data_IF_511568255087
#
_entry.id   IF_511568255087
#
_cell.length_a   1.000
_cell.length_b   1.000
_cell.length_c   1.000
_cell.angle_alpha   90.00
_cell.angle_beta   90.00
_cell.angle_gamma   90.00
#
_symmetry.space_group_name_H-M   'P 1'
#
loop_
_entity.id
_entity.type
_entity.pdbx_description
1 polymer ?
#
# COMPACT_ATOMS: atom_id res chain seq x y z
N UNK A 1 2.14 27.55 -7.83
CA UNK A 1 1.57 28.34 -6.46
C UNK A 1 1.41 27.40 -4.98
N UNK A 2 2.47 27.81 -4.41
CA UNK A 2 2.13 27.12 -3.25
C UNK A 2 0.95 27.77 -2.18
N UNK A 3 -0.03 27.07 -1.53
CA UNK A 3 -0.89 27.10 -1.06
C UNK A 3 -0.13 27.57 0.41
N UNK A 4 -0.52 28.79 0.71
CA UNK A 4 0.16 29.36 2.28
C UNK A 4 -1.03 29.19 3.54
N UNK A 5 -2.25 28.75 3.22
CA UNK A 5 -3.44 28.91 4.18
C UNK A 5 -3.48 27.81 5.08
N UNK A 6 -4.02 27.33 6.07
CA UNK A 6 -3.98 26.54 6.94
C UNK A 6 -4.87 25.25 6.31
N UNK A 7 -5.43 25.65 5.34
CA UNK A 7 -6.77 24.82 4.51
C UNK A 7 -6.63 24.78 3.70
N UNK A 8 -6.95 23.82 2.49
CA UNK A 8 -7.01 23.62 0.92
C UNK A 8 -7.59 24.02 0.31
N UNK A 9 -8.32 24.07 0.99
CA UNK A 9 -9.80 25.05 0.10
C UNK A 9 -9.83 26.84 -0.66
N UNK A 10 -10.61 27.05 -1.33
CA UNK A 10 -10.44 28.87 -1.20
C UNK A 10 -10.21 29.29 -0.49
N UNK A 11 -10.23 29.22 0.93
CA UNK A 11 -10.27 29.69 2.11
C UNK A 11 -8.92 30.08 2.33
N UNK A 12 -8.18 30.89 2.70
CA UNK A 12 -7.06 31.49 3.60
C UNK A 12 -7.21 32.01 4.78
N UNK A 13 -7.49 31.02 6.09
CA UNK A 13 -8.17 31.14 7.33
C UNK A 13 -7.22 32.25 7.76
N UNK A 14 -5.95 32.65 7.62
CA UNK A 14 -4.80 33.55 7.91
C UNK A 14 -5.33 34.89 7.70
N UNK A 15 -5.75 34.86 6.09
CA UNK A 15 -6.06 36.38 5.83
C UNK A 15 -7.34 36.32 5.55
N UNK A 16 -8.42 35.55 5.90
CA UNK A 16 -9.86 36.33 7.03
C UNK A 16 -9.57 36.51 8.44
N UNK A 17 -9.02 35.89 9.15
CA UNK A 17 -9.15 36.71 10.50
C UNK A 17 -8.01 38.14 10.44
N UNK A 18 -7.10 38.08 9.52
CA UNK A 18 -6.56 39.50 9.66
C UNK A 18 -7.73 40.26 8.83
N UNK A 19 -8.33 40.01 7.78
CA UNK A 19 -9.47 40.90 7.02
C UNK A 19 -10.42 41.40 8.51
N UNK A 20 -11.18 40.65 9.15
CA UNK A 20 -11.70 40.38 10.41
C UNK A 20 -11.07 41.68 11.30
N UNK A 21 -10.11 41.11 12.17
CA UNK A 21 -9.46 42.02 13.01
C UNK A 21 -8.90 43.82 11.87
N UNK A 22 -8.62 43.71 10.91
CA UNK A 22 -8.72 44.87 10.61
C UNK A 22 -9.86 45.75 10.39
N UNK A 23 -10.96 44.90 9.37
CA UNK A 23 -12.49 45.34 9.49
C UNK A 23 -12.74 46.37 10.94
N UNK A 24 -13.06 45.47 12.08
CA UNK A 24 -13.09 45.53 13.10
C UNK A 24 -12.22 46.68 13.79
N UNK A 25 -11.05 47.10 13.44
CA UNK A 25 -10.48 47.62 14.60
C UNK A 25 -9.72 49.05 13.45
N UNK A 26 -9.95 48.79 12.31
CA UNK A 26 -9.28 50.34 11.30
C UNK A 26 -10.47 50.70 10.41
N UNK A 27 -11.43 50.43 10.60
CA UNK A 27 -12.71 50.85 9.98
C UNK A 27 -13.00 52.65 9.78
N UNK A 28 -12.51 53.01 10.72
CA UNK A 28 -12.59 54.68 11.21
C UNK A 28 -11.23 55.18 10.92
N UNK A 29 -9.94 54.54 10.58
CA UNK A 29 -8.66 55.20 10.26
C UNK A 29 -8.51 55.41 8.46
N UNK A 30 -8.26 56.66 8.33
CA UNK A 30 -7.81 56.91 6.88
C UNK A 30 -6.80 57.84 6.77
N UNK A 31 -6.33 57.91 5.02
CA UNK A 31 -4.84 57.96 4.65
C UNK A 31 -3.76 57.20 5.21
N UNK A 32 -2.49 57.88 5.18
CA UNK A 32 -0.97 56.84 5.94
C UNK A 32 -1.17 55.86 7.32
N UNK A 33 -2.09 56.31 7.77
CA UNK A 33 -2.64 55.88 9.41
C UNK A 33 -3.26 54.19 9.01
N UNK A 34 -4.50 54.38 8.12
CA UNK A 34 -4.94 53.47 7.90
C UNK A 34 -3.65 52.19 7.07
N UNK A 35 -3.29 52.95 6.38
CA UNK A 35 -1.83 51.84 5.51
C UNK A 35 -1.00 51.44 6.54
N UNK A 36 -0.44 52.53 7.41
CA UNK A 36 0.17 51.93 8.45
C UNK A 36 0.31 51.08 9.91
N UNK A 37 -0.86 50.82 10.39
CA UNK A 37 -1.67 50.39 11.31
C UNK A 37 -2.26 48.90 10.17
N UNK A 38 -2.80 48.96 9.08
CA UNK A 38 -2.73 47.34 8.21
C UNK A 38 -1.53 46.79 8.20
N UNK A 39 -0.55 47.81 8.13
CA UNK A 39 0.83 46.92 7.92
C UNK A 39 0.92 46.01 9.43
N UNK A 40 1.34 47.17 10.49
CA UNK A 40 1.25 46.67 11.89
C UNK A 40 0.43 45.19 12.00
N UNK A 41 -0.68 44.97 11.87
CA UNK A 41 -2.01 44.37 12.20
C UNK A 41 -1.92 43.10 11.27
N UNK A 42 -1.41 43.64 10.09
CA UNK A 42 -0.69 41.88 9.49
C UNK A 42 0.36 41.03 9.67
N UNK A 43 1.59 42.17 10.01
CA UNK A 43 2.49 41.72 10.30
C UNK A 43 2.70 41.16 11.47
N UNK A 44 1.72 41.32 12.91
CA UNK A 44 1.87 40.80 13.94
C UNK A 44 0.73 39.29 13.70
N UNK A 45 -0.63 39.49 12.85
CA UNK A 45 -0.95 38.38 12.90
C UNK A 45 -0.11 37.11 11.73
N UNK A 46 0.95 37.75 11.30
CA UNK A 46 1.76 36.51 10.27
C UNK A 46 2.94 36.18 11.37
N UNK A 47 3.49 36.90 12.23
CA UNK A 47 4.67 36.47 13.09
C UNK A 47 3.73 35.75 14.06
N UNK A 48 2.43 35.69 15.06
CA UNK A 48 1.72 35.10 15.65
C UNK A 48 1.57 33.71 14.92
N UNK A 49 0.72 33.73 13.71
CA UNK A 49 0.45 32.35 12.90
C UNK A 49 1.43 31.66 12.66
N UNK A 50 2.88 32.33 12.47
CA UNK A 50 3.97 31.32 11.72
C UNK A 50 4.38 30.52 12.86
N UNK A 51 4.49 31.26 13.86
CA UNK A 51 4.88 30.78 15.57
C UNK A 51 3.76 29.22 15.91
N UNK A 52 2.84 29.91 15.90
CA UNK A 52 1.90 29.19 16.25
C UNK A 52 2.13 27.74 15.40
N UNK A 53 1.77 28.22 14.16
CA UNK A 53 2.02 26.63 12.80
C UNK A 53 3.68 26.15 12.90
N UNK A 54 4.42 26.39 13.32
CA UNK A 54 5.53 26.06 13.24
C UNK A 54 5.51 25.28 14.76
N UNK A 55 4.45 25.82 15.93
CA UNK A 55 4.83 25.00 17.04
C UNK A 55 3.89 23.80 17.21
N UNK A 56 2.98 24.08 16.48
CA UNK A 56 1.74 22.74 15.71
C UNK A 56 2.08 21.72 15.29
N UNK A 57 2.78 21.61 14.09
CA UNK A 57 3.52 21.37 12.96
C UNK A 57 4.74 20.65 12.66
N UNK A 58 5.32 21.43 13.39
CA UNK A 58 6.78 21.06 13.46
C UNK A 58 7.56 21.88 12.04
N UNK A 59 6.99 22.37 11.67
CA UNK A 59 7.05 23.10 9.82
C UNK A 59 7.04 23.95 9.65
N UNK A 60 8.38 25.15 8.91
CA UNK A 60 7.63 26.34 8.49
C UNK A 60 6.77 26.31 7.14
N UNK A 61 5.99 26.92 7.36
CA UNK A 61 5.08 27.13 5.74
C UNK A 61 5.29 28.21 4.70
N UNK A 62 5.99 29.32 5.16
CA UNK A 62 6.76 30.33 4.41
C UNK A 62 8.11 30.77 5.60
N UNK A 63 9.12 31.19 4.89
CA UNK A 63 10.69 31.66 5.31
C UNK A 63 10.87 33.01 4.06
N UNK A 64 10.65 33.71 5.63
CA UNK A 64 11.94 35.18 4.70
C UNK A 64 13.21 35.38 5.38
N UNK A 65 14.03 34.58 5.65
CA UNK A 65 15.10 34.38 6.38
C UNK A 65 16.25 34.78 5.25
N UNK A 66 15.86 34.83 3.88
CA UNK A 66 17.10 35.17 2.71
C UNK A 66 16.44 36.62 2.15
N UNK A 67 15.70 37.21 2.41
CA UNK A 67 15.35 38.23 2.06
C UNK A 67 15.64 39.36 3.57
N UNK A 68 16.10 40.78 3.13
CA UNK A 68 16.78 41.81 3.90
C UNK A 68 15.49 42.02 5.03
N UNK A 69 16.10 42.63 6.57
CA UNK A 69 15.56 43.32 7.15
C UNK A 69 14.10 42.22 7.60
N UNK A 70 14.08 40.86 7.65
CA UNK A 70 13.40 40.02 8.52
C UNK A 70 13.68 39.73 9.86
N UNK A 71 12.58 39.45 10.50
CA UNK A 71 12.67 38.90 11.85
C UNK A 71 12.23 37.74 12.03
N UNK A 72 13.07 36.56 12.04
CA UNK A 72 13.32 35.01 12.55
C UNK A 72 12.58 34.39 11.46
N UNK A 73 12.67 34.96 9.91
CA UNK A 73 12.28 34.27 9.01
C UNK A 73 10.46 34.48 9.16
N UNK A 74 9.84 34.59 9.71
CA UNK A 74 8.37 34.82 10.15
C UNK A 74 7.54 35.81 8.98
N UNK A 75 8.51 36.94 8.73
CA UNK A 75 8.07 38.45 8.93
C UNK A 75 9.08 39.65 7.87
N UNK A 76 8.89 39.95 7.16
CA UNK A 76 9.61 40.66 6.53
C UNK A 76 9.16 42.42 6.26
N UNK A 77 10.16 43.42 6.26
CA UNK A 77 9.50 44.96 5.86
C UNK A 77 8.98 45.04 4.96
N UNK A 78 9.64 44.54 3.65
CA UNK A 78 9.02 44.15 2.26
C UNK A 78 7.27 43.66 1.99
N UNK A 79 7.26 42.37 3.34
CA UNK A 79 6.27 42.04 3.30
C UNK A 79 5.14 43.00 3.71
N UNK A 80 5.87 43.35 4.81
CA UNK A 80 5.08 44.22 5.85
C UNK A 80 4.17 45.51 5.17
N UNK A 81 4.98 45.99 4.15
CA UNK A 81 4.02 46.86 3.15
C UNK A 81 3.34 46.62 2.19
N UNK A 82 3.62 45.47 1.76
CA UNK A 82 2.45 44.53 0.67
C UNK A 82 1.44 44.25 1.18
N UNK A 83 1.37 44.24 2.60
CA UNK A 83 0.04 43.92 3.83
C UNK A 83 -0.61 44.86 4.03
N UNK A 84 0.21 45.65 4.28
CA UNK A 84 -0.26 47.21 4.40
C UNK A 84 -1.44 48.03 3.47
N UNK A 85 -0.55 48.02 2.06
CA UNK A 85 -1.36 48.22 1.16
C UNK A 85 -2.55 47.53 0.85
N UNK A 86 -2.70 46.08 0.87
CA UNK A 86 -3.99 45.22 0.49
C UNK A 86 -4.45 45.56 1.37
N UNK A 87 -4.38 45.97 3.33
CA UNK A 87 -5.39 45.99 3.99
C UNK A 87 -5.99 47.25 4.02
N UNK A 88 -5.30 48.25 2.97
CA UNK A 88 -5.97 49.78 3.38
C UNK A 88 -6.89 49.59 2.00
N UNK A 89 -6.35 48.53 0.61
CA UNK A 89 -7.41 48.18 -0.08
C UNK A 89 -8.37 47.75 0.09
N UNK A 90 -8.37 46.87 0.99
CA UNK A 90 -9.27 45.84 1.43
C UNK A 90 -10.50 46.51 2.20
N UNK A 91 -10.37 47.46 3.40
CA UNK A 91 -10.89 48.49 4.06
C UNK A 91 -12.17 49.24 3.51
N UNK A 92 -10.87 50.13 2.50
CA UNK A 92 -11.11 51.39 1.72
C UNK A 92 -12.23 50.76 0.65
N UNK A 93 -12.40 49.90 0.11
CA UNK A 93 -13.01 49.48 -1.68
C UNK A 93 -13.35 47.87 -1.47
N UNK A 94 -12.72 47.16 -0.35
CA UNK A 94 -13.12 45.71 -0.52
C UNK A 94 -14.21 44.99 0.31
N UNK A 95 -14.58 45.95 1.01
CA UNK A 95 -15.25 45.71 2.43
C UNK A 95 -16.87 46.61 1.36
N UNK A 96 -16.52 47.54 0.70
CA UNK A 96 -17.98 48.30 0.16
C UNK A 96 -18.47 47.38 -0.94
N UNK A 97 -17.37 46.68 -1.84
CA UNK A 97 -17.71 45.59 -2.99
C UNK A 97 -18.37 44.91 -2.32
N UNK A 98 -17.89 44.09 -0.89
CA UNK A 98 -18.31 42.99 -0.60
C UNK A 98 -19.93 43.31 -0.30
N UNK A 99 -20.21 44.64 0.39
CA UNK A 99 -21.51 44.86 0.90
C UNK A 99 -22.24 44.93 -0.04
N UNK A 100 -21.91 45.12 -1.35
CA UNK A 100 -23.13 45.71 -2.63
C UNK A 100 -22.79 44.15 -3.53
N UNK A 101 -22.12 43.59 -3.11
CA UNK A 101 -22.26 41.75 -3.83
C UNK A 101 -23.42 41.38 -2.83
N UNK A 102 -23.22 41.33 -1.22
CA UNK A 102 -24.30 40.61 -0.43
C UNK A 102 -25.10 41.19 -0.78
N UNK A 103 -25.74 42.24 -0.78
CA UNK A 103 -26.86 43.18 -1.00
C UNK A 103 -27.75 42.82 -1.85
N UNK A 104 -26.78 42.72 -3.67
CA UNK A 104 -27.37 42.01 -4.77
C UNK A 104 -28.31 40.42 -4.47
N UNK A 105 -28.08 39.74 -3.10
CA UNK A 105 -28.78 38.36 -3.10
C UNK A 105 -29.81 38.34 -1.84
N UNK A 106 -30.56 38.01 -2.12
CA UNK A 106 -31.79 37.65 -1.51
C UNK A 106 -31.14 36.94 0.08
N UNK A 107 -31.82 37.10 1.34
CA UNK A 107 -31.47 37.12 2.31
C UNK A 107 -31.36 35.61 3.08
N UNK A 108 -32.63 35.35 2.17
CA UNK A 108 -32.07 33.62 2.72
C UNK A 108 -31.22 32.69 1.56
N UNK A 109 -31.03 32.83 0.56
CA UNK A 109 -29.93 32.44 -0.62
C UNK A 109 -28.27 32.68 0.67
N UNK A 110 -28.17 34.20 1.31
CA UNK A 110 -27.26 34.12 1.20
C UNK A 110 -27.01 33.64 2.72
N UNK A 111 -27.81 33.63 3.69
CA UNK A 111 -27.97 32.41 4.76
C UNK A 111 -27.70 31.19 4.90
N UNK A 112 -27.97 30.65 3.34
CA UNK A 112 -27.64 29.05 3.01
C UNK A 112 -26.54 29.05 2.33
N UNK A 113 -25.63 29.98 2.17
CA UNK A 113 -24.56 30.33 1.39
C UNK A 113 -23.46 30.04 2.08
N UNK A 114 -23.60 30.96 3.38
CA UNK A 114 -22.91 31.38 4.71
C UNK A 114 -22.57 29.84 4.73
N UNK A 115 -24.11 29.44 5.24
CA UNK A 115 -23.84 28.27 6.32
C UNK A 115 -23.10 26.94 5.76
N UNK A 116 -23.25 26.95 4.21
CA UNK A 116 -22.55 26.29 3.27
C UNK A 116 -20.97 26.26 3.38
N UNK A 117 -20.47 27.52 3.23
CA UNK A 117 -18.99 27.81 3.18
C UNK A 117 -18.73 27.65 4.19
N UNK A 118 -19.33 28.01 6.09
CA UNK A 118 -18.85 27.55 6.88
C UNK A 118 -19.03 25.87 7.05
N UNK A 119 -19.81 25.49 6.55
CA UNK A 119 -19.64 23.90 6.73
C UNK A 119 -18.39 23.43 5.98
N UNK A 120 -18.22 23.63 4.91
CA UNK A 120 -16.91 23.55 4.03
C UNK A 120 -15.92 23.91 5.04
N UNK A 121 -15.28 25.17 5.36
CA UNK A 121 -13.94 25.59 6.14
C UNK A 121 -14.16 24.64 7.08
N UNK A 122 -15.51 24.38 8.35
CA UNK A 122 -15.25 23.50 9.08
C UNK A 122 -14.41 21.92 8.90
N UNK A 123 -15.27 21.33 7.50
CA UNK A 123 -14.75 20.19 7.40
C UNK A 123 -13.34 20.43 6.49
N UNK A 124 -12.83 21.31 6.12
CA UNK A 124 -11.31 21.78 5.41
C UNK A 124 -10.27 22.09 6.88
N UNK A 125 -10.70 22.89 7.77
CA UNK A 125 -9.64 22.82 9.41
C UNK A 125 -9.83 21.59 9.69
N UNK A 126 -10.93 20.25 10.02
CA UNK A 126 -10.60 19.51 10.87
C UNK A 126 -9.29 18.46 10.02
N UNK A 127 -10.25 18.26 8.35
CA UNK A 127 -9.39 17.47 7.59
C UNK A 127 -7.75 17.74 7.19
N UNK A 128 -7.59 19.26 7.21
CA UNK A 128 -6.59 19.54 7.32
C UNK A 128 -5.55 18.86 9.21
N UNK A 129 -5.86 19.50 9.61
CA UNK A 129 -5.44 19.20 10.96
C UNK A 129 -5.28 17.89 11.37
N UNK A 130 -6.05 16.67 11.42
CA UNK A 130 -6.42 15.51 11.26
C UNK A 130 -5.18 14.95 10.37
N UNK A 131 -4.55 15.45 9.66
CA UNK A 131 -3.62 15.33 8.26
C UNK A 131 -2.11 15.54 8.70
N UNK A 132 -2.34 17.03 9.20
CA UNK A 132 -0.93 17.51 9.89
C UNK A 132 -0.22 16.78 10.92
N UNK A 133 -1.00 16.25 11.55
CA UNK A 133 -1.00 16.15 13.31
C UNK A 133 0.25 14.85 13.03
N UNK A 134 -0.21 13.94 11.73
CA UNK A 134 0.30 12.38 11.76
C UNK A 134 -0.30 11.39 12.32
N UNK A 135 -2.25 11.70 12.36
CA UNK A 135 -3.10 10.60 12.87
C UNK A 135 -3.87 10.43 11.52
N UNK A 136 -3.14 9.85 10.60
CA UNK A 136 -3.45 9.40 9.12
C UNK A 136 -3.89 7.74 9.21
N UNK A 137 -3.00 7.00 10.46
CA UNK A 137 -3.49 6.06 11.03
C UNK A 137 -4.83 6.19 11.57
N UNK A 138 -5.39 7.12 12.31
CA UNK A 138 -6.67 7.16 12.40
C UNK A 138 -8.21 7.38 11.00
N UNK A 139 -7.66 8.32 10.77
CA UNK A 139 -8.28 7.71 9.22
C UNK A 139 -8.70 6.52 8.62
N UNK A 140 -7.44 5.86 8.31
CA UNK A 140 -7.62 4.36 7.93
C UNK A 140 -8.51 3.72 8.61
N UNK A 141 -8.27 4.42 10.06
CA UNK A 141 -9.54 3.44 11.48
C UNK A 141 -10.72 3.82 10.87
N UNK A 142 -11.16 5.15 10.98
CA UNK A 142 -12.56 5.65 10.77
C UNK A 142 -13.15 4.79 9.36
N UNK A 143 -12.04 4.44 8.13
CA UNK A 143 -12.50 3.98 7.36
C UNK A 143 -12.87 2.24 7.44
N UNK A 144 -12.44 1.69 8.68
CA UNK A 144 -12.41 0.35 9.08
C UNK A 144 -13.04 0.22 10.56
N UNK A 145 -13.74 1.25 10.83
CA UNK A 145 -14.52 1.18 12.15
C UNK A 145 -16.36 1.47 11.59
N UNK A 146 -16.56 2.08 10.37
CA UNK A 146 -17.36 2.50 9.66
C UNK A 146 -18.19 1.35 8.78
N UNK A 147 -17.62 -0.08 8.69
CA UNK A 147 -18.01 -1.33 8.05
C UNK A 147 -19.64 -1.29 8.40
N UNK A 148 -20.51 -0.65 9.31
CA UNK A 148 -21.64 -1.06 9.99
C UNK A 148 -22.66 0.04 9.40
N UNK A 149 -22.81 1.24 8.61
CA UNK A 149 -23.29 1.92 8.00
C UNK A 149 -23.31 2.26 6.26
N UNK A 150 -24.11 1.70 5.77
CA UNK A 150 -24.15 1.76 4.35
C UNK A 150 -23.62 1.90 3.55
N UNK A 151 -23.76 1.51 2.28
CA UNK A 151 -22.90 0.87 0.89
C UNK A 151 -22.76 2.44 0.15
N UNK A 152 -23.82 3.24 0.79
CA UNK A 152 -23.97 4.65 0.06
C UNK A 152 -23.30 5.50 0.46
N UNK A 153 -22.94 5.99 2.11
CA UNK A 153 -22.47 6.60 2.74
C UNK A 153 -21.12 6.20 2.94
N UNK A 154 -20.30 5.15 2.42
CA UNK A 154 -18.89 4.41 2.37
C UNK A 154 -18.46 5.06 0.73
N UNK A 155 -19.57 5.04 -0.16
CA UNK A 155 -18.65 5.40 -1.57
C UNK A 155 -18.69 7.36 -1.22
N UNK A 156 -19.59 7.67 -0.43
CA UNK A 156 -19.64 9.72 -0.56
C UNK A 156 -18.41 9.32 0.28
N UNK A 157 -17.90 8.84 0.91
CA UNK A 157 -17.09 8.89 2.45
C UNK A 157 -15.85 8.74 2.05
N UNK A 158 -15.62 8.00 0.95
CA UNK A 158 -13.85 7.86 0.35
C UNK A 158 -13.89 8.74 -1.00
N UNK A 159 -14.88 9.16 -1.62
CA UNK A 159 -14.66 10.17 -2.27
C UNK A 159 -14.28 11.79 -2.04
N UNK A 160 -14.85 11.90 -0.86
CA UNK A 160 -14.94 13.02 -0.13
C UNK A 160 -13.58 12.74 0.43
N UNK A 161 -12.84 11.64 1.33
CA UNK A 161 -11.50 11.59 1.42
C UNK A 161 -10.76 11.56 0.79
N UNK A 162 -10.72 10.44 -0.23
CA UNK A 162 -9.80 10.67 -1.40
C UNK A 162 -9.70 12.08 -2.32
N UNK A 163 -10.71 13.22 -2.27
CA UNK A 163 -10.24 14.02 -2.91
C UNK A 163 -9.84 15.23 -2.15
N UNK A 164 -9.96 15.08 -0.85
CA UNK A 164 -9.41 16.03 0.05
C UNK A 164 -7.85 15.36 0.30
N UNK A 165 -7.16 14.36 0.24
CA UNK A 165 -6.25 13.56 0.40
C UNK A 165 -5.20 13.83 -0.65
N UNK A 166 -5.99 14.27 -1.65
CA UNK A 166 -4.99 14.73 -3.31
C UNK A 166 -5.06 15.94 -3.24
N UNK A 167 -5.37 16.87 -2.55
CA UNK A 167 -5.80 18.20 -2.44
C UNK A 167 -4.62 18.68 -1.11
N UNK A 168 -4.79 17.97 -0.25
CA UNK A 168 -3.61 18.02 0.90
C UNK A 168 -2.11 17.87 0.10
N UNK A 169 -2.07 16.78 -0.34
CA UNK A 169 -0.99 16.29 -0.84
C UNK A 169 -0.38 17.40 -1.70
N UNK A 170 -1.18 17.84 -2.89
CA UNK A 170 -1.02 19.38 -3.73
C UNK A 170 -0.48 20.22 -3.32
N UNK A 171 -1.09 20.59 -1.88
CA UNK A 171 -0.76 22.22 -1.43
C UNK A 171 0.09 21.83 -0.13
N UNK A 172 0.80 20.90 0.30
CA UNK A 172 1.64 20.80 1.21
C UNK A 172 2.62 19.86 1.19
N UNK A 173 3.51 19.84 0.27
CA UNK A 173 4.22 18.66 -0.92
C UNK A 173 5.48 18.39 -0.01
N UNK A 174 5.56 19.59 1.18
CA UNK A 174 7.47 19.25 2.21
C UNK A 174 6.62 18.39 3.16
N UNK A 175 5.47 19.01 3.78
CA UNK A 175 4.75 18.57 5.06
C UNK A 175 4.34 16.57 4.72
N UNK A 176 4.13 16.70 3.34
CA UNK A 176 3.80 15.12 3.14
C UNK A 176 5.24 14.20 3.18
N UNK A 177 6.37 14.92 2.33
CA UNK A 177 7.55 14.29 2.29
C UNK A 177 8.08 14.30 4.01
N UNK A 178 7.98 14.58 4.52
CA UNK A 178 8.48 14.54 6.11
C UNK A 178 7.70 13.11 6.44
N UNK A 179 6.34 13.37 6.32
CA UNK A 179 5.00 11.85 7.07
C UNK A 179 5.80 10.95 6.24
N UNK A 180 6.39 11.22 4.76
CA UNK A 180 6.60 9.62 4.26
C UNK A 180 8.00 9.59 5.14
N UNK A 181 9.18 9.73 4.73
CA UNK A 181 10.18 9.81 5.55
C UNK A 181 9.72 9.14 6.96
N UNK A 182 8.94 9.87 7.65
CA UNK A 182 8.64 9.22 9.40
C UNK A 182 8.04 7.49 8.60
N UNK A 183 7.34 7.91 8.27
CA UNK A 183 6.33 6.31 8.04
C UNK A 183 7.94 5.37 7.45
N UNK A 184 8.35 6.02 6.61
CA UNK A 184 9.23 4.68 6.03
C UNK A 184 10.36 4.64 7.27
N UNK A 185 10.83 5.70 7.60
CA UNK A 185 11.49 5.60 9.00
C UNK A 185 11.15 4.39 10.16
N UNK A 186 9.46 4.34 10.26
CA UNK A 186 8.92 3.33 11.38
C UNK A 186 8.94 1.58 10.43
N UNK A 187 8.06 2.02 9.43
CA UNK A 187 8.89 0.74 8.27
C UNK A 187 10.01 0.02 8.63
N UNK A 188 11.31 0.77 9.05
CA UNK A 188 12.42 0.25 8.58
C UNK A 188 12.60 -0.18 9.97
N UNK A 189 11.77 0.07 10.80
CA UNK A 189 12.12 -0.78 12.51
C UNK A 189 10.75 -2.41 12.50
N UNK A 190 10.43 -2.57 11.33
CA UNK A 190 9.78 -3.63 11.73
C UNK A 190 10.27 -4.78 10.84
N UNK A 191 10.17 -5.89 11.10
CA UNK A 191 11.11 -6.80 10.15
C UNK A 191 9.98 -7.05 9.01
N UNK A 192 10.69 -7.69 7.78
CA UNK A 192 9.76 -7.83 6.44
C UNK A 192 8.75 -7.04 6.35
N UNK A 193 8.46 -5.29 6.80
CA UNK A 193 7.60 -4.47 6.37
C UNK A 193 7.40 -4.47 5.06
N UNK A 194 6.05 -4.17 4.35
CA UNK A 194 6.32 -3.72 3.01
C UNK A 194 6.33 -5.01 2.27
N UNK A 195 6.66 -5.50 1.08
CA UNK A 195 6.72 -6.26 0.00
C UNK A 195 8.30 -6.47 -0.14
N UNK A 196 9.34 -6.61 0.68
CA UNK A 196 10.84 -6.83 0.59
C UNK A 196 10.70 -8.36 0.51
N UNK A 197 12.51 -8.65 0.13
CA UNK A 197 13.21 -9.84 0.34
C UNK A 197 12.94 -10.73 1.31
N UNK A 198 12.76 -10.21 2.63
CA UNK A 198 12.55 -11.10 3.85
C UNK A 198 10.85 -11.66 3.78
N UNK A 199 10.02 -10.61 3.47
CA UNK A 199 8.88 -10.84 3.04
C UNK A 199 8.47 -12.01 2.19
N UNK A 200 8.84 -12.03 1.00
CA UNK A 200 8.86 -12.69 -0.24
C UNK A 200 9.54 -14.12 0.22
N UNK A 201 10.58 -13.79 0.68
CA UNK A 201 10.94 -15.55 1.40
C UNK A 201 9.83 -16.20 2.26
N UNK A 202 9.90 -15.67 3.27
CA UNK A 202 8.65 -16.46 4.05
C UNK A 202 7.58 -16.41 3.67
N UNK A 203 6.63 -15.73 2.44
CA UNK A 203 5.55 -16.19 1.75
C UNK A 203 5.63 -17.10 1.22
N UNK A 204 6.98 -17.35 0.89
CA UNK A 204 7.33 -18.65 -0.53
C UNK A 204 6.77 -20.01 0.40
N UNK A 205 7.42 -19.97 1.94
CA UNK A 205 7.20 -20.92 2.43
C UNK A 205 6.21 -21.19 3.13
N UNK A 206 5.63 -20.43 3.62
CA UNK A 206 3.98 -20.38 3.49
C UNK A 206 3.29 -20.93 2.68
N UNK A 207 3.41 -20.39 1.37
CA UNK A 207 2.79 -20.96 0.08
C UNK A 207 3.00 -22.01 0.02
N UNK A 208 4.29 -22.79 -0.04
CA UNK A 208 4.27 -23.89 -0.53
C UNK A 208 3.94 -25.19 0.83
N UNK A 209 4.13 -24.92 2.05
CA UNK A 209 3.24 -25.39 3.10
C UNK A 209 1.48 -25.52 2.89
N UNK A 210 1.05 -24.02 2.89
CA UNK A 210 -0.27 -24.20 2.28
C UNK A 210 -1.09 -24.93 0.89
N UNK A 211 0.17 -24.40 -0.05
CA UNK A 211 0.21 -25.33 -1.29
C UNK A 211 -0.45 -26.82 -1.05
N UNK A 212 0.47 -27.22 -0.36
CA UNK A 212 0.82 -28.47 -0.12
C UNK A 212 -0.25 -29.35 0.64
N UNK A 213 -0.98 -28.69 1.38
CA UNK A 213 -1.85 -28.94 1.98
C UNK A 213 -2.96 -28.91 1.17
N UNK A 214 -3.17 -27.73 0.54
CA UNK A 214 -4.32 -28.06 -0.02
C UNK A 214 -4.73 -28.43 -1.20
N UNK A 215 -3.55 -29.48 -1.73
CA UNK A 215 -3.47 -30.33 -3.12
C UNK A 215 -3.74 -31.27 -2.22
N UNK A 216 -3.23 -31.72 -1.25
CA UNK A 216 -2.98 -33.14 -1.05
C UNK A 216 -5.07 -33.36 -0.67
N UNK A 217 -5.44 -31.95 0.12
CA UNK A 217 -7.06 -32.20 0.55
C UNK A 217 -7.79 -32.13 -0.78
N UNK A 218 -7.42 -31.83 -1.97
CA UNK A 218 -7.99 -31.68 -3.13
C UNK A 218 -8.22 -33.17 -3.46
N UNK A 219 -6.78 -33.47 -3.46
CA UNK A 219 -7.07 -34.88 -4.42
C UNK A 219 -7.78 -36.30 -3.43
N UNK A 220 -7.71 -35.90 -2.50
CA UNK A 220 -8.45 -36.48 -1.39
C UNK A 220 -10.10 -36.41 -1.38
N UNK A 221 -10.57 -35.06 -1.74
CA UNK A 221 -12.06 -35.21 -2.43
C UNK A 221 -12.66 -35.23 -3.91
N UNK A 222 -11.40 -35.18 -4.86
CA UNK A 222 -11.38 -35.77 -6.19
C UNK A 222 -11.30 -36.93 -6.56
N UNK A 223 -10.40 -37.41 -5.96
CA UNK A 223 -9.96 -38.96 -6.09
C UNK A 223 -10.27 -39.80 -5.16
N UNK A 224 -10.52 -39.28 -4.32
CA UNK A 224 -10.82 -40.53 -3.00
C UNK A 224 -9.44 -40.99 -1.97
N UNK A 225 -8.40 -40.52 -2.90
CA UNK A 225 -7.15 -40.99 -1.99
C UNK A 225 -5.93 -39.88 -1.27
N UNK A 226 -5.56 -40.06 -0.37
CA UNK A 226 -4.23 -40.00 0.11
C UNK A 226 -3.26 -39.89 -0.42
N UNK A 227 -3.00 -38.19 -1.21
CA UNK A 227 -1.41 -38.68 -2.18
C UNK A 227 -0.74 -37.13 -1.59
N UNK A 228 0.75 -37.78 -1.65
CA UNK A 228 1.66 -36.59 -1.50
C UNK A 228 1.91 -35.68 -2.58
N UNK A 229 1.90 -33.64 -2.52
CA UNK A 229 1.47 -33.43 -3.55
C UNK A 229 3.21 -32.40 -3.15
N UNK A 230 4.44 -32.87 -2.22
CA UNK A 230 5.26 -32.27 -2.12
C UNK A 230 6.19 -32.42 -3.21
N UNK A 231 7.16 -31.31 -3.68
CA UNK A 231 7.91 -31.49 -4.37
C UNK A 231 9.63 -31.50 -3.96
N UNK A 232 9.54 -31.78 -2.78
CA UNK A 232 10.95 -31.99 -1.86
C UNK A 232 10.65 -32.75 -1.11
N UNK A 233 11.33 -33.80 -0.83
CA UNK A 233 12.02 -35.12 0.02
C UNK A 233 11.74 -34.88 1.66
N UNK A 234 11.80 -33.57 1.69
CA UNK A 234 12.23 -33.45 3.20
C UNK A 234 10.70 -32.19 3.82
N UNK A 235 9.35 -32.72 4.49
CA UNK A 235 8.81 -31.98 4.51
C UNK A 235 7.46 -31.47 3.21
N UNK A 236 6.14 -31.12 3.59
CA UNK A 236 4.80 -31.08 3.02
C UNK A 236 5.58 -29.53 2.04
N UNK A 237 6.38 -29.85 1.36
CA UNK A 237 6.07 -28.04 0.72
C UNK A 237 6.22 -28.18 -0.60
N UNK A 238 4.94 -28.06 -1.22
CA UNK A 238 4.90 -27.54 -3.00
C UNK A 238 5.72 -26.23 -3.36
N UNK A 239 6.88 -26.44 -3.92
CA UNK A 239 7.39 -25.75 -4.59
C UNK A 239 6.82 -24.68 -5.46
N UNK A 240 5.97 -25.08 -6.43
CA UNK A 240 4.90 -24.51 -7.31
C UNK A 240 4.04 -23.45 -6.87
N UNK A 241 3.81 -23.90 -5.36
CA UNK A 241 2.44 -22.85 -4.67
C UNK A 241 3.55 -21.91 -4.02
N UNK A 242 5.00 -22.51 -3.88
CA UNK A 242 5.42 -21.17 -3.00
C UNK A 242 6.01 -20.29 -4.02
N UNK A 243 6.51 -20.58 -5.36
CA UNK A 243 7.05 -19.47 -6.12
C UNK A 243 5.48 -19.24 -6.87
N UNK A 244 4.53 -20.01 -6.48
CA UNK A 244 2.92 -18.97 -7.49
C UNK A 244 3.01 -17.44 -6.28
N UNK A 245 2.73 -18.01 -4.87
CA UNK A 245 2.48 -16.83 -3.86
C UNK A 245 3.49 -16.04 -3.40
N UNK A 246 5.06 -16.20 -3.55
CA UNK A 246 6.07 -15.51 -3.95
C UNK A 246 5.69 -14.46 -4.93
N UNK A 247 5.39 -14.79 -6.09
CA UNK A 247 5.52 -14.50 -7.65
C UNK A 247 4.48 -13.17 -7.69
N UNK A 248 3.25 -13.62 -7.52
CA UNK A 248 2.13 -13.18 -7.57
C UNK A 248 1.96 -11.75 -6.40
N UNK A 249 2.38 -12.19 -4.94
CA UNK A 249 2.53 -11.09 -4.22
C UNK A 249 3.92 -9.90 -4.69
N UNK A 250 4.69 -10.22 -5.27
CA UNK A 250 5.63 -9.75 -5.77
C UNK A 250 5.18 -8.62 -7.01
N UNK A 251 4.18 -9.52 -7.61
CA UNK A 251 4.01 -8.42 -8.93
C UNK A 251 2.69 -7.82 -8.55
N UNK A 252 1.57 -8.23 -7.72
CA UNK A 252 0.21 -7.28 -7.34
C UNK A 252 0.82 -6.60 -5.90
N UNK A 253 1.35 -6.73 -5.34
CA UNK A 253 1.23 -6.09 -3.93
C UNK A 253 1.34 -4.61 -4.32
N UNK A 254 1.48 -3.78 -4.79
CA UNK A 254 1.23 -2.30 -5.10
C UNK A 254 -0.41 -2.27 -5.88
N UNK A 255 -0.83 -3.23 -6.50
CA UNK A 255 -2.24 -3.37 -6.55
C UNK A 255 -3.40 -4.30 -5.66
N UNK A 256 -2.90 -4.46 -4.17
CA UNK A 256 -3.65 -5.60 -3.50
C UNK A 256 -5.08 -5.08 -2.97
N UNK A 257 -5.33 -3.77 -3.04
CA UNK A 257 -6.29 -2.68 -2.62
C UNK A 257 -7.33 -2.38 -4.53
N UNK A 258 -6.44 -2.77 -5.10
CA UNK A 258 -8.06 -2.82 -5.98
C UNK A 258 -9.22 -3.54 -5.94
N UNK A 259 -9.96 -3.70 -6.97
CA UNK A 259 -11.26 -4.14 -7.21
C UNK A 259 -10.97 -5.72 -7.28
N UNK A 260 -11.55 -6.66 -6.85
CA UNK A 260 -12.05 -8.06 -6.53
C UNK A 260 -11.75 -8.37 -8.04
N UNK A 261 -12.50 -7.86 -8.83
CA UNK A 261 -12.92 -7.93 -10.01
C UNK A 261 -11.39 -7.80 -11.27
N UNK A 262 -10.46 -6.86 -10.00
CA UNK A 262 -9.42 -6.32 -11.47
C UNK A 262 -7.91 -7.54 -10.81
N UNK A 263 -8.10 -8.20 -9.36
CA UNK A 263 -7.51 -9.10 -8.78
C UNK A 263 -7.90 -10.24 -9.39
N UNK A 264 -9.31 -10.59 -9.56
CA UNK A 264 -10.02 -12.00 -10.24
C UNK A 264 -9.09 -12.07 -12.09
N UNK A 265 -9.29 -10.72 -12.68
CA UNK A 265 -8.53 -11.02 -14.29
C UNK A 265 -7.22 -11.36 -14.45
N UNK A 266 -6.24 -10.45 -13.67
CA UNK A 266 -5.10 -10.52 -13.56
C UNK A 266 -4.59 -11.60 -13.07
N UNK A 267 -5.44 -12.22 -11.68
CA UNK A 267 -5.16 -13.52 -11.09
C UNK A 267 -5.09 -14.43 -12.36
N UNK A 268 -6.25 -14.98 -12.83
CA UNK A 268 -6.42 -15.50 -13.73
C UNK A 268 -5.36 -15.62 -15.01
N UNK A 269 -4.82 -14.40 -15.55
CA UNK A 269 -4.15 -14.59 -16.30
C UNK A 269 -2.70 -14.84 -16.40
N UNK A 270 -2.10 -14.32 -14.92
CA UNK A 270 -0.72 -14.45 -14.30
C UNK A 270 -0.90 -16.09 -13.87
N UNK A 271 -1.83 -16.86 -13.25
CA UNK A 271 -1.69 -17.70 -12.63
C UNK A 271 -1.89 -19.18 -13.96
N UNK A 272 -2.66 -18.92 -15.01
CA UNK A 272 -2.37 -19.60 -16.02
C UNK A 272 -1.01 -19.39 -16.89
N UNK A 273 -0.59 -18.46 -16.78
CA UNK A 273 0.85 -18.22 -17.26
C UNK A 273 1.98 -18.88 -16.54
N UNK A 274 1.42 -19.01 -15.24
CA UNK A 274 2.65 -19.42 -14.01
C UNK A 274 2.44 -20.66 -14.95
N UNK A 275 1.18 -21.54 -14.88
CA UNK A 275 1.41 -22.90 -14.64
C UNK A 275 1.46 -23.73 -15.77
N UNK A 276 1.55 -22.95 -17.17
CA UNK A 276 2.19 -23.33 -18.53
C UNK A 276 3.46 -23.19 -18.26
N UNK A 277 4.11 -22.09 -18.19
CA UNK A 277 5.67 -21.94 -17.68
C UNK A 277 6.39 -22.96 -16.54
N UNK A 278 5.42 -23.11 -15.72
CA UNK A 278 5.84 -24.83 -14.91
C UNK A 278 6.07 -25.83 -15.27
N UNK A 279 4.77 -26.23 -16.15
CA UNK A 279 4.81 -27.96 -17.26
C UNK A 279 6.01 -27.76 -18.20
N UNK A 280 6.66 -26.68 -19.03
CA UNK A 280 7.10 -26.48 -19.97
C UNK A 280 8.47 -26.63 -18.93
N UNK A 281 8.66 -25.98 -18.08
CA UNK A 281 9.78 -26.03 -17.30
C UNK A 281 10.17 -27.54 -16.99
N UNK A 282 9.65 -28.53 -15.74
CA UNK A 282 9.39 -29.02 -15.50
C UNK A 282 9.73 -30.28 -16.99
N UNK A 283 9.01 -30.61 -17.84
CA UNK A 283 9.32 -31.30 -19.01
C UNK A 283 10.74 -30.84 -20.02
N UNK A 284 10.83 -29.84 -19.40
CA UNK A 284 12.78 -29.83 -20.25
C UNK A 284 13.65 -29.93 -19.17
N UNK A 285 13.52 -29.71 -18.10
CA UNK A 285 14.65 -30.60 -17.27
C UNK A 285 14.59 -31.49 -16.13
N UNK A 286 13.19 -31.70 -16.12
CA UNK A 286 13.10 -33.63 -15.35
C UNK A 286 12.81 -34.37 -16.43
N UNK A 287 13.11 -33.95 -17.81
CA UNK A 287 11.87 -35.00 -18.65
C UNK A 287 10.24 -36.00 -18.61
N UNK A 288 9.40 -34.64 -17.78
CA UNK A 288 8.27 -35.54 -17.38
C UNK A 288 7.55 -34.37 -16.42
N UNK A 289 6.53 -34.95 -16.97
CA UNK A 289 4.67 -33.73 -17.00
C UNK A 289 4.23 -33.90 -15.54
N UNK A 290 3.51 -33.50 -14.99
CA UNK A 290 3.19 -33.77 -13.25
C UNK A 290 1.34 -33.66 -13.38
N UNK A 291 1.61 -32.98 -14.37
CA UNK A 291 -0.11 -33.11 -14.87
C UNK A 291 -0.54 -33.07 -16.06
N UNK A 292 -1.56 -33.36 -16.41
CA UNK A 292 -2.39 -33.27 -17.78
C UNK A 292 -3.75 -32.74 -18.07
N UNK A 293 -4.15 -31.93 -18.35
CA UNK A 293 -5.56 -31.27 -18.79
C UNK A 293 -5.86 -32.17 -20.39
N UNK A 294 -5.19 -32.61 -21.42
CA UNK A 294 -5.87 -33.30 -22.37
C UNK A 294 -7.06 -33.56 -22.40
N UNK A 295 -7.59 -34.14 -21.47
CA UNK A 295 -8.90 -34.76 -21.88
C UNK A 295 -9.96 -33.58 -21.30
N UNK A 296 -9.87 -32.58 -20.84
CA UNK A 296 -10.36 -31.91 -20.36
C UNK A 296 -10.88 -30.79 -21.60
N UNK A 297 -12.11 -29.90 -21.47
CA UNK A 297 -12.22 -29.18 -22.75
C UNK A 297 -11.95 -27.31 -22.46
N UNK A 298 -11.03 -27.05 -23.22
CA UNK A 298 -10.81 -25.75 -23.60
C UNK A 298 -9.07 -25.50 -22.43
N UNK A 299 -8.38 -27.09 -22.85
CA UNK A 299 -7.08 -27.03 -22.59
C UNK A 299 -6.15 -26.13 -23.33
N UNK A 300 -5.39 -25.87 -23.46
CA UNK A 300 -3.76 -25.70 -23.88
C UNK A 300 -2.69 -26.38 -24.29
N UNK A 301 -2.47 -27.60 -24.90
CA UNK A 301 -1.78 -27.89 -25.12
C UNK A 301 -1.93 -29.61 -23.69
N UNK A 302 -2.70 -29.42 -23.25
CA UNK A 302 -2.90 -30.24 -21.92
C UNK A 302 -2.24 -29.44 -20.74
N UNK A 303 -1.87 -28.52 -20.54
CA UNK A 303 -0.22 -27.89 -19.20
C UNK A 303 -1.34 -26.96 -19.33
N UNK A 304 -2.60 -26.32 -19.42
CA UNK A 304 -3.53 -25.37 -18.82
C UNK A 304 -4.67 -25.70 -19.24
N UNK A 305 -5.63 -25.69 -18.48
CA UNK A 305 -7.24 -25.44 -18.32
C UNK A 305 -7.28 -24.42 -17.79
N UNK A 306 -8.64 -23.43 -19.08
CA UNK A 306 -9.39 -22.77 -18.43
C UNK A 306 -9.78 -22.34 -17.41
N UNK A 307 -11.01 -23.68 -16.81
CA UNK A 307 -11.55 -23.77 -15.58
C UNK A 307 -10.08 -23.45 -13.96
N UNK A 308 -9.38 -23.71 -14.45
CA UNK A 308 -8.00 -24.13 -13.83
C UNK A 308 -7.43 -22.83 -13.54
N UNK A 309 -7.13 -21.84 -14.54
CA UNK A 309 -7.15 -20.57 -14.65
C UNK A 309 -8.10 -19.42 -13.72
N UNK A 310 -9.34 -19.99 -14.41
CA UNK A 310 -10.44 -19.17 -13.07
C UNK A 310 -10.33 -19.55 -11.50
N UNK A 311 -9.42 -20.54 -11.21
CA UNK A 311 -9.59 -20.74 -9.92
C UNK A 311 -8.08 -20.30 -9.29
N UNK A 312 -7.01 -20.05 -10.52
CA UNK A 312 -5.82 -19.30 -10.26
C UNK A 312 -6.47 -17.53 -9.92
N UNK A 313 -7.70 -17.29 -10.50
CA UNK A 313 -8.45 -15.80 -10.40
C UNK A 313 -9.10 -16.10 -8.90
N UNK A 314 -9.87 -16.95 -8.45
CA UNK A 314 -10.50 -16.65 -7.06
C UNK A 314 -9.58 -16.61 -6.22
N UNK A 315 -8.19 -18.00 -6.24
CA UNK A 315 -7.03 -17.66 -5.56
C UNK A 315 -6.41 -16.67 -5.06
N UNK A 316 -6.12 -15.59 -6.32
CA UNK A 316 -5.04 -14.18 -6.09
C UNK A 316 -6.63 -13.76 -4.88
N UNK A 317 -7.86 -13.44 -5.63
CA UNK A 317 -8.81 -12.69 -4.92
C UNK A 317 -8.99 -12.89 -3.41
N UNK A 318 -9.28 -14.07 -2.90
CA UNK A 318 -8.76 -14.86 -1.26
C UNK A 318 -7.88 -14.72 -0.63
N UNK A 319 -5.92 -14.63 -1.77
CA UNK A 319 -4.91 -14.18 -1.11
C UNK A 319 -4.80 -12.67 -0.56
N UNK A 320 -5.01 -11.82 -1.39
CA UNK A 320 -5.21 -10.13 -1.03
C UNK A 320 -5.67 -9.88 0.15
N UNK A 321 -7.01 -10.53 0.22
CA UNK A 321 -8.29 -10.21 0.51
C UNK A 321 -8.46 -10.01 1.82
N UNK A 322 -8.17 -11.85 1.64
CA UNK A 322 -8.16 -12.46 3.35
C UNK A 322 -6.83 -12.91 4.05
N UNK A 323 -6.14 -14.04 3.23
CA UNK A 323 -5.01 -14.61 3.99
C UNK A 323 -3.77 -13.41 3.93
N UNK A 324 -3.53 -12.99 2.79
CA UNK A 324 -2.15 -11.90 2.92
C UNK A 324 -2.09 -10.96 4.04
N UNK A 325 -3.56 -10.11 4.06
CA UNK A 325 -3.12 -9.35 5.51
C UNK A 325 -2.69 -9.48 6.66
N UNK A 326 -3.36 -11.32 7.08
CA UNK A 326 -3.13 -11.84 8.32
C UNK A 326 -1.57 -12.31 8.47
N UNK A 327 -1.34 -12.86 7.46
CA UNK A 327 0.08 -13.79 7.03
C UNK A 327 0.85 -12.67 7.37
N UNK A 328 1.17 -11.46 6.67
CA UNK A 328 1.68 -10.56 6.84
C UNK A 328 2.09 -9.82 7.97
N UNK A 329 0.94 -9.61 8.82
CA UNK A 329 1.26 -9.15 10.28
C UNK A 329 1.86 -10.00 10.97
N UNK A 330 1.69 -11.56 11.17
CA UNK A 330 2.32 -12.25 12.22
C UNK A 330 3.34 -12.57 11.29
N UNK A 331 3.94 -12.37 10.04
CA UNK A 331 5.42 -12.31 9.91
C UNK A 331 6.15 -10.62 10.51
N UNK A 332 5.25 -9.52 10.48
CA UNK A 332 5.80 -8.28 10.68
C UNK A 332 6.00 -8.44 12.78
N UNK A 333 5.85 -9.37 13.29
CA UNK A 333 5.69 -9.22 14.58
C UNK A 333 7.12 -9.96 15.18
N UNK A 334 7.60 -10.55 14.09
CA UNK A 334 9.18 -11.10 14.41
C UNK A 334 10.28 -10.17 14.49
N UNK A 335 10.81 -10.73 16.32
CA UNK A 335 11.73 -9.17 15.89
C UNK A 335 12.95 -9.83 14.92
N UNK A 336 13.28 -8.45 14.96
CA UNK A 336 14.37 -8.36 13.47
C UNK A 336 15.63 -8.93 13.28
N UNK A 337 15.91 -9.58 14.56
CA UNK A 337 17.08 -10.40 14.28
C UNK A 337 16.95 -11.91 14.05
N UNK A 338 15.46 -12.37 15.13
CA UNK A 338 15.15 -13.64 14.40
C UNK A 338 14.51 -13.93 13.71
N UNK A 339 14.04 -12.83 12.69
CA UNK A 339 13.29 -12.85 11.54
C UNK A 339 14.48 -13.22 10.12
N UNK A 340 15.62 -12.52 10.76
CA UNK A 340 16.85 -12.67 9.65
C UNK A 340 17.18 -13.64 9.50
N UNK A 341 17.95 -14.20 10.73
CA UNK A 341 17.95 -15.44 11.21
C UNK A 341 17.19 -16.56 10.46
N UNK A 342 16.20 -16.54 10.63
CA UNK A 342 15.44 -17.48 10.18
C UNK A 342 15.10 -17.65 9.07
N UNK A 343 14.66 -16.63 8.23
CA UNK A 343 15.01 -16.67 6.93
C UNK A 343 15.82 -17.12 6.17
N UNK A 344 17.25 -16.63 6.41
CA UNK A 344 18.70 -17.35 5.97
C UNK A 344 18.61 -18.77 6.30
N UNK A 345 17.86 -19.16 7.57
CA UNK A 345 18.42 -21.11 7.95
C UNK A 345 16.85 -21.41 6.79
N UNK A 346 15.74 -21.01 6.56
CA UNK A 346 14.92 -21.66 6.01
C UNK A 346 15.54 -21.16 4.41
N UNK A 347 16.14 -20.46 3.54
CA UNK A 347 16.92 -20.69 2.55
C UNK A 347 17.87 -21.58 2.44
N UNK A 348 18.94 -21.79 3.55
CA UNK A 348 19.51 -22.87 3.37
C UNK A 348 19.06 -24.58 3.69
N UNK A 349 17.79 -24.20 3.99
CA UNK A 349 17.49 -25.57 4.50
C UNK A 349 16.82 -25.84 2.98
N UNK A 350 16.04 -24.94 2.32
CA UNK A 350 15.25 -25.16 1.11
C UNK A 350 16.20 -25.55 0.01
N UNK A 351 17.25 -24.94 -0.37
CA UNK A 351 18.42 -25.57 -1.11
C UNK A 351 19.17 -26.49 -0.81
N UNK A 352 19.18 -27.39 0.28
CA UNK A 352 19.85 -28.31 0.33
C UNK A 352 18.51 -29.82 0.14
N UNK A 353 17.09 -29.33 0.77
CA UNK A 353 16.03 -30.06 0.44
C UNK A 353 16.01 -31.06 -1.26
N UNK A 354 16.29 -29.50 -2.35
CA UNK A 354 16.07 -29.28 -2.97
C UNK A 354 17.24 -30.24 -3.88
N UNK A 355 18.54 -29.62 -3.67
CA UNK A 355 19.58 -30.34 -3.80
C UNK A 355 19.60 -31.98 -4.04
N UNK A 356 19.26 -32.76 -2.35
CA UNK A 356 19.03 -34.08 -2.04
C UNK A 356 17.73 -34.71 -2.96
N UNK A 357 16.50 -33.64 -2.98
CA UNK A 357 15.25 -34.22 -4.01
C UNK A 357 15.44 -34.12 -5.34
N UNK A 358 16.57 -33.51 -5.61
CA UNK A 358 16.90 -34.09 -7.48
C UNK A 358 17.98 -34.87 -7.22
N UNK A 359 18.92 -35.28 -6.49
CA UNK A 359 19.53 -36.53 -6.03
C UNK A 359 18.70 -37.77 -6.02
N UNK A 360 18.27 -37.08 -5.05
CA UNK A 360 16.91 -38.72 -5.31
C UNK A 360 16.08 -39.21 -6.28
N UNK A 361 15.49 -38.22 -6.91
CA UNK A 361 14.71 -37.93 -8.08
C UNK A 361 15.17 -38.91 -9.13
N UNK A 362 16.78 -38.34 -9.64
CA UNK A 362 17.93 -38.64 -10.76
C UNK A 362 18.30 -40.25 -10.39
N UNK A 363 18.60 -40.54 -8.91
CA UNK A 363 18.55 -42.28 -8.47
C UNK A 363 17.10 -42.90 -8.68
N UNK A 364 15.81 -42.32 -8.71
CA UNK A 364 15.17 -43.08 -9.11
C UNK A 364 14.66 -43.77 -10.24
N UNK A 365 14.76 -42.88 -11.07
CA UNK A 365 14.90 -42.73 -12.88
C UNK A 365 16.14 -43.79 -12.85
N UNK A 366 17.16 -43.89 -12.33
CA UNK A 366 18.09 -44.55 -12.96
C UNK A 366 17.81 -46.11 -12.72
N UNK A 367 17.31 -45.88 -10.99
CA UNK A 367 17.19 -47.87 -10.40
C UNK A 367 16.17 -47.95 -11.51
N UNK A 368 15.03 -47.36 -11.79
CA UNK A 368 13.79 -47.68 -13.06
C UNK A 368 14.56 -48.72 -14.14
N UNK A 369 15.67 -47.82 -14.85
CA UNK A 369 16.62 -48.25 -16.27
C UNK A 369 17.30 -49.29 -15.80
N UNK A 370 17.87 -50.11 -14.33
CA UNK A 370 18.91 -51.24 -14.21
C UNK A 370 19.91 -50.54 -14.06
N UNK A 371 20.48 -48.99 -13.88
CA UNK A 371 21.67 -49.02 -13.47
C UNK A 371 22.45 -48.75 -12.56
N UNK A 372 23.03 -49.35 -11.92
CA UNK A 372 23.75 -49.54 -10.59
C UNK A 372 24.46 -48.79 -9.55
N UNK A 373 24.90 -48.10 -8.62
CA UNK A 373 24.87 -46.56 -7.67
C UNK A 373 26.63 -47.75 -7.96
N UNK A 374 27.38 -46.46 -8.58
CA UNK A 374 28.95 -45.89 -8.85
C UNK A 374 29.85 -45.32 -7.68
N UNK A 375 28.76 -44.43 -7.18
CA UNK A 375 29.62 -43.68 -6.13
C UNK A 375 28.68 -43.84 -4.96
N UNK A 376 29.58 -42.86 -4.23
CA UNK A 376 28.97 -42.93 -2.36
C UNK A 376 27.96 -42.18 -2.53
N UNK A 377 27.89 -41.24 -3.11
CA UNK A 377 26.28 -40.46 -3.27
C UNK A 377 25.55 -41.15 -3.69
N UNK A 378 25.33 -41.24 -4.91
CA UNK A 378 24.44 -42.68 -5.30
C UNK A 378 24.09 -43.65 -4.29
N UNK A 379 24.97 -44.61 -3.74
CA UNK A 379 24.90 -45.54 -2.55
C UNK A 379 23.79 -44.90 -1.21
N UNK A 380 24.69 -43.77 -0.86
CA UNK A 380 23.58 -42.90 -0.01
C UNK A 380 22.33 -43.04 -0.46
N UNK A 381 21.69 -42.29 -1.56
CA UNK A 381 20.84 -41.75 -1.93
C UNK A 381 19.82 -43.36 -2.13
N UNK A 382 20.35 -44.46 -2.57
CA UNK A 382 19.70 -45.58 -2.70
C UNK A 382 19.16 -46.36 -1.09
N UNK A 383 20.26 -45.59 -0.23
CA UNK A 383 19.85 -46.38 0.90
C UNK A 383 18.89 -45.52 1.77
N UNK A 384 18.76 -44.05 1.69
CA UNK A 384 18.48 -43.17 2.44
C UNK A 384 16.62 -43.32 1.03
N UNK A 385 16.39 -42.98 0.37
CA UNK A 385 15.28 -42.96 -0.57
C UNK A 385 15.10 -44.22 -1.51
N UNK A 386 14.84 -45.58 -0.92
CA UNK A 386 14.02 -46.26 -1.72
C UNK A 386 13.02 -45.99 -2.74
N UNK A 387 12.79 -47.04 -3.83
CA UNK A 387 11.96 -47.23 -4.52
C UNK A 387 10.19 -46.51 -4.05
N UNK A 388 10.03 -47.45 -2.97
CA UNK A 388 8.57 -47.59 -1.76
C UNK A 388 8.55 -46.11 -1.23
N UNK A 389 9.73 -45.57 -1.19
CA UNK A 389 9.78 -44.00 -0.66
C UNK A 389 9.73 -43.03 -1.36
N UNK A 390 10.23 -43.28 -2.59
CA UNK A 390 10.17 -42.25 -3.80
C UNK A 390 8.58 -42.41 -4.30
N UNK A 391 7.86 -43.51 -4.50
CA UNK A 391 6.99 -43.49 -5.29
C UNK A 391 5.54 -43.14 -4.13
N UNK A 392 6.06 -43.35 -2.67
CA UNK A 392 5.15 -42.13 -1.60
C UNK A 392 5.22 -41.02 -1.82
N UNK A 393 6.12 -40.41 -2.11
CA UNK A 393 7.18 -39.04 -2.60
C UNK A 393 6.21 -38.14 -3.48
N UNK A 394 6.22 -38.92 -4.66
CA UNK A 394 6.16 -38.89 -5.67
C UNK A 394 5.11 -39.47 -6.86
N UNK A 395 3.74 -39.76 -6.11
CA UNK A 395 3.45 -40.84 -7.04
C UNK A 395 3.13 -40.68 -8.00
N UNK A 396 2.69 -39.06 -8.76
CA UNK A 396 2.72 -38.93 -9.89
C UNK A 396 3.73 -38.48 -11.25
N UNK A 397 5.01 -39.12 -10.79
CA UNK A 397 6.02 -38.84 -11.74
C UNK A 397 5.98 -40.01 -12.83
N UNK A 398 5.41 -39.34 -13.72
CA UNK A 398 5.42 -40.46 -15.40
C UNK A 398 6.59 -39.94 -15.75
N UNK A 399 7.05 -40.87 -16.55
CA UNK A 399 8.51 -40.43 -17.59
C UNK A 399 7.30 -39.95 -18.63
N UNK A 400 7.60 -39.03 -19.29
CA UNK A 400 7.19 -38.62 -21.18
C UNK A 400 8.56 -40.23 -22.15
N UNK A 401 7.26 -40.40 -22.58
CA UNK A 401 7.92 -40.78 -23.99
C UNK A 401 8.34 -40.11 -25.17
#
# INVERSE_FOLDING_TARGET
FANRGLVNGPFCVIYGIAALFMTFGLQELRGVWLFLFAAIYATVIEWVAGHLIEKAFKTRWWDYSKIKWNLDGYICIPASLVWGALGYLGIRWGNRFAIIVFKMLPLFLMKILVLVLLGVLVVDILGSYLLLRGKGKNLARWEATNEGLDKVSNKLGSAISGWVGKRIQKAYPKAMELIRKEEEAEKRKVFAAGCGFYKIVLLFFVGAFLGDITETIFCRITAGVWMSRSSVVWGPFSIVWGLAIALVTAMLYKYKDKSDSFLFIIGTLLGGAYEYLCSVFTEIVFGKVFWDYSEIPFNLGGRINLLYCFFWGIAAVVWFKKIYPYISAWIEKIPMLAGKVLTWFLIIFMVCNVAVSCIALVRYDERGKGVVAENSIQKWADEHYDDAKMEKIYPNAKATE
#
